data_IF_068091073526
#
_entry.id   IF_068091073526
#
_cell.length_a   1.000
_cell.length_b   1.000
_cell.length_c   1.000
_cell.angle_alpha   90.00
_cell.angle_beta   90.00
_cell.angle_gamma   90.00
#
_symmetry.space_group_name_H-M   'P 1'
#
loop_
_entity.id
_entity.type
_entity.pdbx_description
1 polymer ?
#
# COMPACT_ATOMS: atom_id res chain seq x y z
N UNK A 1 8.12 -16.03 -14.07
CA UNK A 1 8.58 -15.19 -12.79
C UNK A 1 8.19 -15.32 -11.51
N UNK A 2 8.27 -15.81 -10.32
CA UNK A 2 6.69 -15.78 -9.00
C UNK A 2 7.40 -13.62 -8.73
N UNK A 3 6.58 -13.12 -9.11
CA UNK A 3 6.19 -11.98 -8.30
C UNK A 3 6.52 -11.73 -6.59
N UNK A 4 8.09 -11.31 -6.36
CA UNK A 4 7.75 -11.54 -5.18
C UNK A 4 7.24 -10.91 -4.31
N UNK A 5 6.77 -11.29 -3.38
CA UNK A 5 5.59 -10.71 -2.39
C UNK A 5 6.17 -9.52 -1.48
N UNK A 6 5.52 -8.38 -1.61
CA UNK A 6 6.10 -7.27 -1.68
C UNK A 6 5.78 -6.92 -0.28
N UNK A 7 7.15 -6.88 0.65
CA UNK A 7 7.08 -6.77 1.97
C UNK A 7 6.46 -6.04 2.51
N UNK A 8 6.22 -6.10 4.26
CA UNK A 8 5.37 -5.31 4.54
C UNK A 8 6.39 -4.24 5.21
N UNK A 9 7.17 -3.91 5.69
CA UNK A 9 8.25 -2.76 5.62
C UNK A 9 8.23 -1.73 4.52
N UNK A 10 7.67 -2.33 3.17
CA UNK A 10 7.80 -1.61 2.03
C UNK A 10 6.81 -0.24 2.24
N UNK A 11 7.34 0.81 1.61
CA UNK A 11 6.67 2.25 1.73
C UNK A 11 5.42 2.42 0.87
N UNK A 12 4.32 2.53 0.75
CA UNK A 12 3.26 2.90 -0.32
C UNK A 12 4.02 3.65 -1.35
N UNK A 13 4.81 5.00 -1.30
CA UNK A 13 5.39 5.69 -2.25
C UNK A 13 6.44 4.81 -3.38
N UNK A 14 7.12 4.27 -2.26
CA UNK A 14 8.44 2.88 -2.58
C UNK A 14 7.16 2.18 -3.75
N UNK A 15 6.27 1.70 -3.11
CA UNK A 15 5.57 0.54 -3.74
C UNK A 15 4.57 0.79 -5.28
N UNK A 16 4.16 2.38 -4.74
CA UNK A 16 3.42 2.76 -6.31
C UNK A 16 4.47 2.72 -7.18
N UNK A 17 5.94 3.00 -6.80
CA UNK A 17 7.34 3.19 -8.02
C UNK A 17 7.34 1.63 -8.49
N UNK A 18 7.80 1.02 -7.82
CA UNK A 18 7.74 -0.60 -7.67
C UNK A 18 6.74 -1.00 -9.03
N UNK A 19 5.71 -0.99 -8.91
CA UNK A 19 4.43 -1.28 -9.57
C UNK A 19 3.93 -0.60 -10.61
N UNK A 20 4.78 0.14 -10.98
CA UNK A 20 4.51 2.00 -12.36
C UNK A 20 3.24 2.36 -12.23
N UNK A 21 2.79 2.35 -11.21
CA UNK A 21 1.78 2.82 -10.91
C UNK A 21 2.00 5.00 -10.65
N UNK A 22 0.99 5.44 -10.57
CA UNK A 22 0.74 6.57 -10.50
C UNK A 22 0.98 7.22 -9.31
N UNK A 23 1.63 8.25 -8.63
CA UNK A 23 1.93 8.57 -6.98
C UNK A 23 0.39 8.96 -6.77
N UNK A 24 -0.07 8.66 -5.28
CA UNK A 24 -1.53 8.36 -4.84
C UNK A 24 -2.78 7.67 -5.59
N UNK A 25 -2.03 6.74 -5.93
CA UNK A 25 -3.15 5.48 -6.68
C UNK A 25 -3.50 4.31 -5.53
N UNK A 26 -2.47 4.59 -4.53
CA UNK A 26 -3.35 3.43 -3.29
C UNK A 26 -3.49 4.80 -2.22
N UNK A 27 -5.28 4.45 -1.80
CA UNK A 27 -5.91 5.43 -1.40
C UNK A 27 -6.53 4.97 -0.03
N UNK A 28 -6.85 5.84 1.04
CA UNK A 28 -7.49 4.84 2.50
C UNK A 28 -8.85 4.71 1.84
N UNK A 29 -9.73 3.78 3.00
CA UNK A 29 -11.31 3.79 2.52
C UNK A 29 -12.01 5.51 2.55
N UNK A 30 -11.26 6.42 3.35
CA UNK A 30 -12.05 7.61 3.18
C UNK A 30 -11.76 8.66 1.83
N UNK A 31 -10.87 7.95 0.95
CA UNK A 31 -10.98 8.45 -0.11
C UNK A 31 -9.73 9.24 -0.37
N UNK A 32 -9.09 9.56 0.54
CA UNK A 32 -7.94 10.41 0.93
C UNK A 32 -6.37 9.58 0.25
N UNK A 33 -5.82 10.53 -0.27
CA UNK A 33 -4.35 9.97 -0.91
C UNK A 33 -3.81 8.85 0.71
N UNK A 34 -3.56 7.74 0.04
CA UNK A 34 -2.36 7.14 1.47
C UNK A 34 -1.17 7.73 1.54
N UNK A 35 -0.92 8.28 2.83
CA UNK A 35 0.73 9.12 2.95
C UNK A 35 1.57 7.87 2.48
N UNK A 36 2.57 8.32 1.55
CA UNK A 36 3.67 7.99 0.67
C UNK A 36 4.75 7.30 1.87
N UNK A 37 4.81 7.46 3.17
CA UNK A 37 5.49 7.21 4.07
C UNK A 37 4.98 5.95 4.57
N UNK A 38 3.26 5.74 4.75
CA UNK A 38 2.65 4.91 5.51
C UNK A 38 3.72 3.49 5.01
N UNK A 39 3.63 2.27 5.81
CA UNK A 39 4.22 1.22 5.53
C UNK A 39 2.59 0.00 5.08
N UNK A 40 3.59 -0.73 4.09
CA UNK A 40 1.92 -1.46 3.46
C UNK A 40 1.70 -2.68 4.35
N UNK A 41 2.83 -3.09 5.37
CA UNK A 41 2.06 -3.98 6.44
C UNK A 41 0.54 -3.25 7.15
N UNK A 42 0.89 -2.07 7.71
CA UNK A 42 0.12 -1.07 7.88
C UNK A 42 -1.48 -1.05 7.29
N UNK A 43 -1.21 -0.89 5.91
CA UNK A 43 -2.42 -0.87 5.25
C UNK A 43 -3.08 -1.84 5.30
N UNK A 44 -2.60 -3.44 5.12
CA UNK A 44 -3.24 -4.75 4.98
C UNK A 44 -3.62 -4.86 6.33
N UNK A 45 -3.14 -4.64 7.41
CA UNK A 45 -3.80 -5.22 8.46
C UNK A 45 -5.13 -4.17 8.89
N UNK A 46 -4.95 -2.50 8.52
CA UNK A 46 -6.20 -1.93 8.17
C UNK A 46 -7.24 -2.65 7.57
N UNK A 47 -6.99 -3.18 6.31
CA UNK A 47 -7.83 -4.10 5.25
C UNK A 47 -8.74 -4.94 5.84
N UNK A 48 -7.73 -5.61 6.62
CA UNK A 48 -8.53 -6.87 7.53
C UNK A 48 -9.11 -7.32 8.79
N UNK A 49 -8.81 -5.81 9.25
CA UNK A 49 -9.69 -5.59 10.55
C UNK A 49 -11.20 -5.16 9.98
N UNK A 50 -11.25 -3.86 9.09
CA UNK A 50 -12.40 -4.56 8.65
C UNK A 50 -13.19 -4.90 7.62
N UNK A 51 -12.69 -6.04 7.15
CA UNK A 51 -13.25 -6.87 6.33
C UNK A 51 -13.92 -7.80 7.90
N UNK A 52 -14.05 -7.98 8.94
CA UNK A 52 -15.12 -8.26 10.09
C UNK A 52 -16.15 -7.78 10.49
#
# INVERSE_FOLDING_TARGET
MARRKIRSDCRVGTLEKILGLPPGTIRNKNGRDTRSDKKVGTLRKEAEKKKK
#
